data_IF_958940216991
#
_entry.id   IF_958940216991
#
_cell.length_a   1.000
_cell.length_b   1.000
_cell.length_c   1.000
_cell.angle_alpha   90.00
_cell.angle_beta   90.00
_cell.angle_gamma   90.00
#
_symmetry.space_group_name_H-M   'P 1'
#
loop_
_entity.id
_entity.type
_entity.pdbx_description
1 polymer ?
#
# COMPACT_ATOMS: atom_id res chain seq x y z
N UNK A 1 22.10 -11.62 -19.83
CA UNK A 1 20.99 -10.60 -18.95
C UNK A 1 21.46 -10.03 -17.87
N UNK A 2 21.38 -8.70 -18.26
CA UNK A 2 21.70 -6.82 -17.17
C UNK A 2 20.78 -6.90 -16.30
N UNK A 3 20.55 -7.48 -15.13
CA UNK A 3 19.90 -7.16 -14.44
C UNK A 3 19.77 -5.61 -14.09
N UNK A 4 19.10 -4.66 -13.81
CA UNK A 4 18.52 -2.85 -14.17
C UNK A 4 18.62 -3.32 -12.72
N UNK A 5 19.16 -1.94 -11.89
CA UNK A 5 19.40 -1.51 -10.36
C UNK A 5 17.87 -0.87 -10.62
N UNK A 6 17.17 -1.56 -8.83
CA UNK A 6 16.32 -1.17 -8.89
C UNK A 6 16.13 0.39 -8.22
N UNK A 7 15.43 1.50 -9.23
CA UNK A 7 15.09 2.98 -8.77
C UNK A 7 14.94 2.71 -7.31
N UNK A 8 14.75 4.62 -6.72
CA UNK A 8 13.87 4.75 -5.33
C UNK A 8 12.73 3.95 -5.31
N UNK A 9 11.95 3.24 -4.01
CA UNK A 9 10.39 2.84 -4.00
C UNK A 9 10.46 3.57 -2.79
N UNK A 10 9.26 3.66 -2.67
CA UNK A 10 8.25 4.14 -1.33
C UNK A 10 7.12 2.92 -1.24
N UNK A 11 6.76 3.00 -0.32
CA UNK A 11 5.62 1.74 0.06
C UNK A 11 5.62 1.64 1.53
N UNK A 12 4.17 1.33 1.89
CA UNK A 12 3.27 1.07 2.79
C UNK A 12 3.95 -0.64 3.61
N UNK A 13 4.24 -0.15 4.92
CA UNK A 13 4.24 -1.37 5.88
C UNK A 13 3.34 -1.72 6.81
N UNK A 14 2.06 -2.55 6.31
CA UNK A 14 1.48 -2.69 7.44
C UNK A 14 2.39 -4.29 8.18
N UNK A 15 2.13 -4.29 9.51
CA UNK A 15 2.77 -5.84 10.07
C UNK A 15 1.35 -5.79 11.21
N UNK A 16 0.82 -7.12 11.66
CA UNK A 16 0.48 -7.39 12.67
C UNK A 16 0.93 -8.21 13.58
N UNK A 17 1.08 -7.53 15.01
CA UNK A 17 1.83 -8.26 16.19
C UNK A 17 1.13 -8.88 16.91
N UNK A 18 1.77 -9.90 17.69
CA UNK A 18 1.32 -10.44 19.09
C UNK A 18 2.43 -10.30 19.86
N UNK A 19 1.57 -10.56 21.18
CA UNK A 19 2.64 -10.51 21.87
C UNK A 19 2.74 -12.20 22.47
N UNK A 20 3.91 -12.50 22.78
CA UNK A 20 4.24 -14.22 22.23
C UNK A 20 5.22 -14.07 23.65
N UNK A 21 5.40 -14.66 24.68
CA UNK A 21 6.10 -14.68 25.92
C UNK A 21 6.86 -13.59 26.37
N UNK A 22 6.62 -12.64 26.73
CA UNK A 22 6.36 -10.81 26.64
C UNK A 22 7.50 -10.34 25.58
N UNK A 23 7.59 -10.56 24.16
CA UNK A 23 7.70 -9.96 23.10
C UNK A 23 6.48 -9.81 21.86
N UNK A 24 6.81 -8.51 21.56
CA UNK A 24 6.44 -8.44 20.63
C UNK A 24 6.70 -9.47 19.16
N UNK A 25 6.38 -9.98 18.24
CA UNK A 25 6.12 -10.62 17.33
C UNK A 25 5.45 -10.38 16.09
N UNK A 26 5.95 -9.83 14.71
CA UNK A 26 5.19 -9.77 13.37
C UNK A 26 4.76 -11.40 13.17
N UNK A 27 3.31 -11.19 13.00
CA UNK A 27 2.87 -12.56 12.65
C UNK A 27 2.42 -12.68 11.38
N UNK A 28 1.97 -11.62 10.85
CA UNK A 28 1.64 -11.23 9.38
C UNK A 28 2.37 -9.80 9.09
N UNK A 29 2.95 -10.04 7.64
CA UNK A 29 3.60 -8.37 6.65
C UNK A 29 2.55 -8.15 5.92
N UNK A 30 2.19 -7.30 5.76
CA UNK A 30 1.73 -6.67 3.97
C UNK A 30 2.67 -5.50 3.38
N UNK A 31 3.55 -5.59 2.27
CA UNK A 31 4.17 -4.81 1.82
C UNK A 31 3.38 -4.15 0.43
N UNK A 32 3.25 -3.24 0.16
CA UNK A 32 2.65 -2.43 -0.88
C UNK A 32 3.65 -1.13 -1.58
N UNK A 33 3.81 -1.26 -2.71
CA UNK A 33 4.63 0.04 -3.32
C UNK A 33 3.88 0.82 -3.75
N UNK A 34 4.25 2.14 -3.07
CA UNK A 34 3.43 3.45 -3.53
C UNK A 34 4.22 3.37 -4.90
N UNK A 35 3.58 3.21 -6.11
CA UNK A 35 3.69 3.61 -7.23
C UNK A 35 3.72 5.64 -7.37
N UNK A 36 4.70 6.14 -8.03
CA UNK A 36 4.15 7.39 -8.26
C UNK A 36 2.30 7.62 -9.13
N UNK A 37 2.07 8.11 -8.06
CA UNK A 37 0.74 8.51 -9.10
C UNK A 37 -0.52 7.55 -9.30
N UNK A 38 -0.13 6.20 -8.38
CA UNK A 38 -1.54 5.08 -8.05
C UNK A 38 -1.16 4.87 -6.97
N UNK A 39 -2.05 5.76 -5.70
CA UNK A 39 -1.75 4.72 -4.50
C UNK A 39 -2.48 3.65 -3.83
N UNK A 40 -3.93 4.07 -4.70
CA UNK A 40 -5.16 2.23 -4.19
C UNK A 40 -5.41 2.05 -5.72
N UNK A 41 -6.11 1.15 -5.48
CA UNK A 41 -7.13 0.57 -6.92
C UNK A 41 -8.58 1.26 -6.31
N UNK A 42 -9.19 1.90 -5.96
CA UNK A 42 -10.98 1.83 -5.86
C UNK A 42 -11.80 1.62 -6.93
N UNK A 43 -12.46 0.91 -6.58
CA UNK A 43 -13.29 -0.39 -7.06
C UNK A 43 -15.11 0.78 -7.28
N UNK A 44 -15.19 1.42 -8.48
CA UNK A 44 -15.85 2.15 -8.15
C UNK A 44 -17.49 1.29 -8.12
N UNK A 45 -18.55 2.33 -7.88
CA UNK A 45 -20.12 1.25 -7.93
C UNK A 45 -20.47 0.27 -8.77
N UNK A 46 -19.98 0.53 -10.12
CA UNK A 46 -19.66 -0.41 -11.32
C UNK A 46 -18.87 -1.63 -11.25
N UNK A 47 -18.12 -1.81 -10.48
CA UNK A 47 -16.95 -2.80 -10.25
C UNK A 47 -15.89 -2.76 -11.06
N UNK A 48 -15.55 -1.63 -11.51
CA UNK A 48 -14.25 -1.24 -12.34
C UNK A 48 -13.21 -0.87 -11.24
N UNK A 49 -12.33 -1.21 -11.55
CA UNK A 49 -10.61 -0.46 -10.50
C UNK A 49 -10.18 0.25 -11.18
N UNK A 50 -9.98 1.69 -10.32
CA UNK A 50 -9.29 2.69 -10.81
C UNK A 50 -8.59 3.24 -9.93
N UNK A 51 -7.36 3.43 -10.03
CA UNK A 51 -5.87 4.02 -9.37
C UNK A 51 -5.96 5.56 -8.77
N UNK A 52 -6.35 5.57 -7.96
CA UNK A 52 -6.17 7.36 -7.20
C UNK A 52 -5.07 7.75 -6.27
N UNK A 53 -4.98 8.79 -6.44
CA UNK A 53 -4.33 9.31 -5.59
C UNK A 53 -4.41 9.71 -3.93
N UNK A 54 -4.53 9.67 -2.51
CA UNK A 54 -4.59 10.11 -1.05
C UNK A 54 -4.37 11.52 -0.66
N UNK A 55 -3.45 11.94 -1.44
CA UNK A 55 -2.68 13.55 -1.07
C UNK A 55 -3.06 14.53 -2.18
N UNK A 56 -4.28 15.46 -1.68
CA UNK A 56 -4.43 16.53 -2.42
C UNK A 56 -5.77 16.28 -3.09
N UNK A 57 -6.96 15.59 -2.82
CA UNK A 57 -8.63 15.56 -2.37
C UNK A 57 -9.06 15.30 -1.66
N UNK A 58 -10.00 16.60 -1.38
CA UNK A 58 -11.02 16.84 -0.61
C UNK A 58 -12.13 15.80 -1.08
N UNK A 59 -12.24 14.94 -0.37
CA UNK A 59 -13.15 13.65 -1.03
C UNK A 59 -14.43 14.24 -0.80
N UNK A 60 -15.11 14.59 -1.82
CA UNK A 60 -16.16 14.78 -2.34
C UNK A 60 -17.31 13.36 -2.31
N UNK A 61 -17.94 13.47 -1.33
CA UNK A 61 -18.79 12.25 -1.26
C UNK A 61 -20.27 12.97 -1.98
N UNK A 62 -20.66 12.77 -2.83
CA UNK A 62 -22.39 12.27 -3.32
C UNK A 62 -23.13 11.49 -2.50
#
# INVERSE_FOLDING_TARGET
>A
MSGQLGGERRGVFIFVVSLIDDRWLAVAAHNTDILPGQQIHLASESGSVSAVRYEGQEAEWD
#
